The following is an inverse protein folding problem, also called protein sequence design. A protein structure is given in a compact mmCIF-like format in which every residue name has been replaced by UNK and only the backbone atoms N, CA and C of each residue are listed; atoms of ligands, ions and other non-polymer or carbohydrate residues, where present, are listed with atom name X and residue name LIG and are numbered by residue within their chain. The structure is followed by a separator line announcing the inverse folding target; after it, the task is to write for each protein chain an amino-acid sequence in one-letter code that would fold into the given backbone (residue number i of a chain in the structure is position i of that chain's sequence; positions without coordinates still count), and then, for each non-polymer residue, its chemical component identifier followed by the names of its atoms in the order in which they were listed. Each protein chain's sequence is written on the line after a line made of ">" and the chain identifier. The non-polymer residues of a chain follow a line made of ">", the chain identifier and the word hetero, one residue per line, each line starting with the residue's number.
data_IF_113462265126
#
_entry.id   IF_113462265126
#
_cell.length_a   1.000
_cell.length_b   1.000
_cell.length_c   1.000
_cell.angle_alpha   90.00
_cell.angle_beta   90.00
_cell.angle_gamma   90.00
#
_symmetry.space_group_name_H-M   'P 1'
#
loop_
_entity.id
_entity.type
_entity.pdbx_description
1 polymer ?
#
# COMPACT_ATOMS: atom_id res chain seq x y z
N UNK A 1 -70.90 33.93 -2.99
CA UNK A 1 -70.96 33.09 -1.99
C UNK A 1 -69.26 32.06 -3.11
N UNK A 2 -68.15 32.79 -2.62
CA UNK A 2 -66.98 31.62 -3.31
C UNK A 2 -65.96 31.28 -2.32
N UNK A 3 -66.05 30.02 -2.33
CA UNK A 3 -65.46 29.16 -1.32
C UNK A 3 -63.96 28.81 -2.23
N UNK A 4 -62.78 29.12 -1.87
CA UNK A 4 -61.47 29.36 -2.42
C UNK A 4 -60.82 28.07 -1.67
N UNK A 5 -60.69 26.84 -2.34
CA UNK A 5 -59.96 25.62 -1.87
C UNK A 5 -58.51 25.77 -2.28
N UNK A 6 -57.89 26.18 -0.69
CA UNK A 6 -56.16 26.35 -0.84
C UNK A 6 -55.32 24.84 -0.96
N UNK A 7 -55.42 24.03 -1.84
CA UNK A 7 -54.72 22.58 -2.14
C UNK A 7 -53.29 23.22 -1.65
N UNK A 8 -52.96 22.75 0.07
CA UNK A 8 -51.27 22.57 0.04
C UNK A 8 -51.12 21.43 -0.22
N UNK A 9 -49.87 21.23 -1.55
CA UNK A 9 -49.43 20.21 -1.98
C UNK A 9 -47.85 20.28 -1.46
N UNK A 10 -47.55 19.15 -0.33
CA UNK A 10 -46.74 18.62 0.61
C UNK A 10 -45.86 17.93 -0.91
N UNK A 11 -44.84 19.29 -0.82
CA UNK A 11 -43.66 18.20 -1.74
C UNK A 11 -42.59 17.18 -0.75
N UNK A 12 -42.94 16.20 -0.49
CA UNK A 12 -42.01 15.17 0.06
C UNK A 12 -40.73 15.12 -0.73
N UNK A 13 -39.96 15.89 -0.68
CA UNK A 13 -38.48 15.27 -1.26
C UNK A 13 -37.52 14.67 -0.63
N UNK A 14 -38.02 13.56 -1.11
CA UNK A 14 -37.30 11.84 -1.63
C UNK A 14 -35.66 12.55 -1.47
N UNK A 15 -34.95 12.27 -0.51
CA UNK A 15 -33.58 12.37 -0.46
C UNK A 15 -32.96 11.37 -1.12
N UNK A 16 -32.79 11.07 -2.33
CA UNK A 16 -32.12 10.10 -3.19
C UNK A 16 -30.42 10.11 -2.73
N UNK A 17 -30.40 9.16 -1.63
CA UNK A 17 -29.04 8.65 -1.19
C UNK A 17 -28.34 8.24 -2.36
N UNK A 18 -27.64 8.25 -3.20
CA UNK A 18 -27.29 8.09 -4.41
C UNK A 18 -26.22 7.34 -3.50
N UNK A 19 -26.53 5.74 -4.06
CA UNK A 19 -25.70 4.86 -3.67
C UNK A 19 -23.99 5.09 -3.75
N UNK A 20 -23.14 5.72 -2.92
CA UNK A 20 -22.27 6.26 -2.71
C UNK A 20 -21.20 4.95 -3.41
N UNK A 21 -20.68 5.44 -4.44
CA UNK A 21 -19.67 4.33 -5.15
C UNK A 21 -18.38 4.05 -4.46
N UNK A 22 -18.68 2.67 -4.36
CA UNK A 22 -18.09 1.78 -3.24
C UNK A 22 -16.48 1.86 -3.69
N UNK A 23 -15.97 2.51 -4.83
CA UNK A 23 -14.80 2.54 -5.51
C UNK A 23 -14.36 4.25 -4.92
N UNK A 24 -14.81 5.15 -4.48
CA UNK A 24 -14.69 6.00 -3.71
C UNK A 24 -15.02 6.23 -2.36
N UNK A 25 -14.82 5.27 -1.25
CA UNK A 25 -14.48 4.94 -0.16
C UNK A 25 -13.17 4.78 0.60
N UNK A 26 -13.10 5.78 2.20
CA UNK A 26 -11.76 5.73 2.46
C UNK A 26 -10.72 4.07 2.22
N UNK A 27 -11.49 2.99 2.41
CA UNK A 27 -11.13 1.92 1.88
C UNK A 27 -10.45 1.55 1.14
N UNK A 28 -11.01 2.00 -0.68
CA UNK A 28 -10.75 2.09 -1.69
C UNK A 28 -9.24 3.18 -2.01
N UNK A 29 -9.19 4.46 -1.22
CA UNK A 29 -8.29 5.01 -1.24
C UNK A 29 -6.93 4.17 -0.89
N UNK A 30 -7.08 3.47 0.39
CA UNK A 30 -5.89 2.96 0.76
C UNK A 30 -4.96 1.71 0.28
N UNK A 31 -6.34 1.07 -0.36
CA UNK A 31 -6.21 0.13 -1.61
C UNK A 31 -5.41 0.76 -2.47
N UNK A 32 -5.64 1.85 -3.11
CA UNK A 32 -4.90 2.30 -4.50
C UNK A 32 -3.62 2.63 -3.79
N UNK A 33 -3.46 3.34 -2.63
CA UNK A 33 -2.28 3.77 -2.52
C UNK A 33 -1.20 2.52 -2.00
N UNK A 34 -1.33 1.36 -1.46
CA UNK A 34 -0.52 0.22 -1.70
C UNK A 34 -0.47 -0.29 -2.96
N UNK A 35 -1.77 -0.22 -3.52
CA UNK A 35 -1.53 -1.28 -5.08
C UNK A 35 -0.76 0.37 -6.01
N UNK A 36 -0.34 1.02 -5.61
CA UNK A 36 1.14 2.31 -6.40
C UNK A 36 2.19 1.66 -6.01
N UNK A 37 2.17 1.64 -4.48
CA UNK A 37 3.33 1.51 -3.70
C UNK A 37 3.67 -0.14 -4.73
N UNK A 38 3.03 -0.95 -4.45
CA UNK A 38 3.31 -2.64 -4.89
C UNK A 38 3.94 -2.53 -5.85
N UNK A 39 3.30 -1.70 -6.86
CA UNK A 39 3.43 -1.26 -8.56
C UNK A 39 4.84 -0.84 -8.55
N UNK A 40 5.43 -0.37 -8.14
CA UNK A 40 6.81 0.64 -7.69
C UNK A 40 6.31 2.19 -8.38
N UNK A 41 4.67 2.64 -8.29
CA UNK A 41 4.41 3.83 -8.79
C UNK A 41 4.37 4.46 -8.06
N UNK A 42 5.66 5.18 -7.44
CA UNK A 42 5.91 6.39 -6.45
C UNK A 42 4.88 7.46 -6.67
N UNK A 43 4.81 7.88 -7.73
CA UNK A 43 3.95 9.47 -8.13
C UNK A 43 2.68 8.88 -8.20
N UNK A 44 2.32 8.28 -8.46
CA UNK A 44 0.88 7.53 -8.20
C UNK A 44 0.38 7.67 -6.97
N UNK A 45 1.19 6.88 -6.16
CA UNK A 45 1.20 6.91 -4.26
C UNK A 45 1.37 7.97 -4.21
N UNK A 46 2.13 8.82 -4.18
CA UNK A 46 2.04 10.39 -4.00
C UNK A 46 1.02 10.96 -3.80
N UNK A 47 0.35 10.76 -5.20
CA UNK A 47 -1.31 11.87 -5.66
C UNK A 47 -1.99 11.37 -4.57
N UNK A 48 -1.79 10.32 -4.27
CA UNK A 48 -3.40 9.33 -3.37
C UNK A 48 -2.62 9.95 -1.44
N UNK A 49 -1.90 10.85 -1.05
CA UNK A 49 -1.17 11.71 -0.33
C UNK A 49 -2.26 12.62 0.19
N UNK A 50 -2.71 12.83 1.43
CA UNK A 50 -3.46 13.93 2.09
C UNK A 50 -2.09 15.42 2.19
N UNK A 51 -1.76 16.12 1.64
CA UNK A 51 -1.00 17.23 1.66
C UNK A 51 0.76 16.82 2.11
N UNK A 52 1.33 16.45 0.55
CA UNK A 52 2.47 15.94 0.85
C UNK A 52 3.49 16.43 1.64
N UNK A 53 4.14 15.91 2.22
CA UNK A 53 6.03 17.01 2.64
C UNK A 53 6.31 15.96 1.97
N UNK A 54 8.30 17.10 2.09
CA UNK A 54 9.41 16.30 1.33
C UNK A 54 9.64 14.77 2.37
N UNK A 55 9.08 14.70 3.49
CA UNK A 55 9.54 13.37 4.44
C UNK A 55 8.44 11.99 3.58
N UNK A 56 7.06 12.62 3.13
CA UNK A 56 6.36 11.68 2.70
C UNK A 56 6.84 11.42 0.84
N UNK A 57 7.34 12.09 0.68
CA UNK A 57 8.20 12.22 -0.99
C UNK A 57 9.11 11.01 -0.47
N UNK A 58 9.88 11.17 0.25
CA UNK A 58 10.96 10.03 0.24
C UNK A 58 10.82 8.96 0.82
N UNK A 59 9.56 8.71 1.80
CA UNK A 59 9.20 7.58 2.53
C UNK A 59 8.17 6.69 0.68
N UNK A 60 7.83 7.56 0.47
CA UNK A 60 6.74 6.76 -0.55
C UNK A 60 7.73 6.12 -1.53
N UNK A 61 8.39 7.48 -1.78
CA UNK A 61 9.42 7.09 -3.41
C UNK A 61 10.45 5.61 -2.86
N UNK A 62 11.08 5.30 -1.60
CA UNK A 62 11.82 4.52 -1.38
C UNK A 62 11.08 3.42 -0.87
N UNK A 63 9.76 3.62 -1.26
CA UNK A 63 8.82 1.89 -0.05
C UNK A 63 8.47 1.67 -2.04
N UNK A 64 8.17 2.19 -3.06
CA UNK A 64 7.82 1.94 -4.11
C UNK A 64 9.32 1.32 -4.79
N UNK A 65 10.09 2.00 -4.54
CA UNK A 65 11.60 1.61 -5.02
C UNK A 65 12.01 0.17 -4.52
N UNK A 66 11.71 -0.09 -3.01
CA UNK A 66 11.89 -1.32 -2.67
C UNK A 66 10.93 -2.32 -3.14
N UNK A 67 9.75 -1.97 -3.32
CA UNK A 67 8.50 -3.20 -4.06
C UNK A 67 9.24 -3.29 -5.17
N UNK A 68 9.51 -2.80 -5.99
CA UNK A 68 10.36 -2.61 -7.34
C UNK A 68 11.38 -3.57 -7.27
N UNK A 69 12.31 -3.37 -6.69
CA UNK A 69 13.53 -4.27 -6.89
C UNK A 69 12.91 -5.37 -6.06
N UNK A 70 12.58 -5.58 -5.32
CA UNK A 70 11.34 -6.89 -4.53
C UNK A 70 10.98 -7.61 -5.97
N UNK A 71 10.15 -7.49 -6.60
CA UNK A 71 9.34 -7.74 -7.85
C UNK A 71 10.45 -8.35 -9.08
N UNK A 72 11.64 -7.34 -8.83
CA UNK A 72 12.14 -7.86 -10.02
C UNK A 72 13.11 -9.04 -9.85
N UNK A 73 13.40 -9.09 -8.64
CA UNK A 73 14.11 -10.55 -8.45
C UNK A 73 13.35 -11.53 -8.01
N UNK A 74 11.96 -11.96 -7.93
CA UNK A 74 11.11 -12.65 -8.18
C UNK A 74 10.93 -12.88 -9.57
N UNK A 75 10.57 -12.16 -10.20
CA UNK A 75 10.32 -12.35 -11.87
C UNK A 75 11.55 -13.06 -12.64
N UNK A 76 12.59 -12.37 -12.04
CA UNK A 76 14.39 -13.28 -12.55
C UNK A 76 14.11 -14.42 -11.73
N UNK A 77 13.70 -14.69 -10.89
CA UNK A 77 13.80 -15.99 -9.73
C UNK A 77 13.01 -17.23 -10.96
N UNK A 78 11.92 -16.63 -10.68
CA UNK A 78 10.59 -17.29 -11.74
C UNK A 78 11.18 -17.42 -13.13
N UNK A 79 11.44 -16.54 -13.73
CA UNK A 79 12.27 -16.70 -15.14
C UNK A 79 13.35 -17.68 -15.33
N UNK A 80 14.34 -17.74 -14.34
CA UNK A 80 15.59 -18.76 -14.28
C UNK A 80 14.82 -20.42 -14.08
N UNK A 81 14.10 -20.38 -12.51
CA UNK A 81 14.14 -21.68 -11.99
C UNK A 81 12.44 -21.89 -12.17
N UNK A 82 11.40 -21.39 -13.00
CA UNK A 82 10.14 -21.74 -13.47
C UNK A 82 8.98 -21.23 -12.42
N UNK A 83 7.90 -22.03 -11.84
CA UNK A 83 7.23 -22.05 -11.13
C UNK A 83 7.78 -21.85 -9.66
N UNK A 84 8.68 -22.78 -9.61
CA UNK A 84 8.96 -23.29 -8.23
C UNK A 84 10.79 -21.41 -8.23
N UNK A 85 10.85 -20.99 -8.91
CA UNK A 85 11.00 -19.26 -8.83
C UNK A 85 10.03 -18.06 -8.33
N UNK A 86 9.07 -18.78 -7.85
CA UNK A 86 8.16 -17.29 -6.52
C UNK A 86 8.88 -17.35 -5.22
N UNK A 87 9.38 -16.40 -4.70
CA UNK A 87 9.86 -16.29 -4.30
C UNK A 87 8.67 -15.76 -2.25
N UNK A 88 7.37 -15.57 -3.27
CA UNK A 88 6.20 -15.48 -2.27
C UNK A 88 5.95 -13.90 -1.90
N UNK A 89 7.05 -12.92 -2.54
CA UNK A 89 6.46 -11.53 -3.10
C UNK A 89 5.50 -11.09 -3.07
N UNK A 90 5.18 -11.81 -4.63
CA UNK A 90 3.73 -11.17 -5.10
C UNK A 90 2.27 -11.75 -4.20
N UNK A 91 2.97 -12.90 -3.89
CA UNK A 91 1.92 -13.72 -2.84
C UNK A 91 1.08 -13.40 -1.72
N UNK A 92 2.14 -12.18 -0.63
CA UNK A 92 2.79 -11.39 0.12
C UNK A 92 1.80 -10.02 0.00
N UNK A 93 2.28 -9.62 -0.98
CA UNK A 93 1.24 -8.48 -1.34
C UNK A 93 -0.34 -8.82 -2.01
N UNK A 94 -0.40 -9.57 -2.09
CA UNK A 94 -2.09 -9.84 -2.57
C UNK A 94 -2.48 -9.91 -0.93
N UNK A 95 -1.55 -10.81 0.21
CA UNK A 95 -2.43 -10.99 1.28
C UNK A 95 -2.75 -9.42 1.62
N UNK A 96 -1.86 -8.88 1.59
CA UNK A 96 -1.50 -7.58 2.10
C UNK A 96 -3.11 -6.37 1.59
N UNK A 97 -2.93 -6.58 0.61
CA UNK A 97 -4.33 -6.05 -0.41
C UNK A 97 -5.96 -6.64 -0.25
N UNK A 98 -5.42 -7.78 0.05
CA UNK A 98 -6.95 -8.45 0.86
C UNK A 98 -7.18 -7.82 1.89
N UNK A 99 -6.35 -8.16 2.83
CA UNK A 99 -6.85 -7.43 3.91
C UNK A 99 -7.24 -6.28 3.86
N UNK A 100 -6.63 -5.06 3.22
CA UNK A 100 -7.02 -3.55 3.02
C UNK A 100 -8.68 -3.93 2.59
N UNK A 101 -8.27 -4.50 2.03
CA UNK A 101 -10.14 -4.91 0.85
C UNK A 101 -11.13 -5.26 2.33
N UNK A 102 -10.76 -5.47 2.66
CA UNK A 102 -11.66 -6.08 4.09
C UNK A 102 -11.65 -5.64 5.59
N UNK A 103 -10.77 -4.51 5.00
CA UNK A 103 -10.11 -3.73 6.67
C UNK A 103 -11.67 -3.08 7.30
N UNK A 104 -12.04 -2.74 8.38
CA UNK A 104 -12.71 -2.41 9.45
C UNK A 104 -12.71 -0.60 9.16
N UNK A 105 -13.56 0.42 8.70
CA UNK A 105 -13.06 1.37 8.87
C UNK A 105 -14.22 2.11 9.75
N UNK A 106 -13.07 2.77 10.15
CA UNK A 106 -14.18 3.97 11.14
C UNK A 106 -14.11 5.46 10.38
N UNK A 107 -15.20 6.15 10.28
CA UNK A 107 -15.31 7.59 9.40
C UNK A 107 -15.64 8.04 10.73
N UNK A 108 -14.52 9.60 10.99
CA UNK A 108 -15.69 10.46 11.62
C UNK A 108 -15.48 11.63 10.75
N UNK A 109 -16.46 12.56 10.22
CA UNK A 109 -16.67 13.65 9.22
C UNK A 109 -15.62 13.31 7.79
N UNK A 110 -14.45 14.20 7.95
CA UNK A 110 -13.54 13.95 7.44
C UNK A 110 -12.17 13.41 7.40
N UNK A 111 -12.55 12.18 8.12
CA UNK A 111 -11.47 11.36 8.62
C UNK A 111 -11.96 10.08 8.81
N UNK A 112 -10.78 9.07 8.19
CA UNK A 112 -10.88 7.72 8.55
C UNK A 112 -9.76 6.98 9.38
N UNK A 113 -10.20 5.86 9.96
CA UNK A 113 -9.27 4.74 9.82
C UNK A 113 -9.04 3.77 9.38
N UNK A 114 -8.65 3.09 8.24
CA UNK A 114 -9.11 1.54 8.24
C UNK A 114 -7.74 0.66 9.01
N UNK A 115 -8.10 -0.27 9.78
CA UNK A 115 -7.60 -1.34 10.38
C UNK A 115 -7.36 -2.63 9.49
N UNK A 116 -6.59 -2.97 8.90
CA UNK A 116 -6.43 -3.75 7.90
C UNK A 116 -6.00 -4.92 8.76
N UNK A 117 -6.21 -6.47 8.76
CA UNK A 117 -5.84 -7.64 10.16
C UNK A 117 -4.28 -7.79 9.76
N UNK A 118 -3.49 -7.90 10.55
CA UNK A 118 -1.79 -8.09 10.37
C UNK A 118 -1.38 -6.71 10.18
N UNK A 119 -1.81 -5.77 9.82
CA UNK A 119 -1.18 -4.32 9.40
C UNK A 119 -1.35 -3.43 10.36
N UNK A 120 -0.63 -2.04 9.94
CA UNK A 120 -1.16 -0.77 11.25
C UNK A 120 -1.96 -0.23 10.28
N UNK A 121 -2.81 0.56 11.36
CA UNK A 121 -3.92 1.06 10.65
C UNK A 121 -3.63 2.09 10.14
N UNK A 122 -4.26 2.35 8.53
CA UNK A 122 -3.88 3.47 7.88
C UNK A 122 -5.27 4.73 8.14
N UNK A 123 -4.25 5.44 8.54
CA UNK A 123 -4.69 7.00 8.68
C UNK A 123 -5.33 7.80 7.45
N UNK A 124 -6.75 8.15 6.75
CA UNK A 124 -7.11 8.47 5.63
C UNK A 124 -8.00 10.12 6.21
N UNK A 125 -7.62 11.08 5.07
CA UNK A 125 -8.45 12.38 5.35
C UNK A 125 -9.24 12.47 4.01
N UNK A 126 -10.39 13.51 3.84
CA UNK A 126 -11.15 13.86 2.95
C UNK A 126 -9.94 15.29 2.32
N UNK A 127 -9.66 15.59 1.15
CA UNK A 127 -9.58 16.55 0.44
C UNK A 127 -9.72 16.76 -0.48
N UNK A 128 -10.86 18.18 -1.17
CA UNK A 128 -10.83 18.19 -2.38
C UNK A 128 -12.05 16.84 -2.38
N UNK A 129 -13.00 16.45 -1.82
CA UNK A 129 -13.87 15.73 -2.42
C UNK A 129 -13.05 13.86 -2.30
N UNK A 130 -11.91 13.89 -2.36
CA UNK A 130 -11.82 12.81 -2.24
C UNK A 130 -10.70 12.23 -1.25
N UNK A 131 -11.30 11.07 -0.60
CA UNK A 131 -9.82 10.26 0.08
C UNK A 131 -9.13 10.17 -0.17
N UNK A 132 -8.05 10.51 0.94
CA UNK A 132 -6.13 10.50 0.94
C UNK A 132 -5.79 9.61 1.92
N UNK A 133 -5.10 9.29 1.80
CA UNK A 133 -3.95 8.65 2.98
C UNK A 133 -3.13 9.68 3.67
N UNK A 134 -3.72 9.70 4.71
CA UNK A 134 -2.79 10.65 5.76
C UNK A 134 -1.49 10.72 6.00
N UNK A 135 -0.23 11.77 5.89
CA UNK A 135 0.96 11.42 6.13
C UNK A 135 1.68 10.18 6.40
N UNK A 136 2.32 9.54 5.37
CA UNK A 136 2.87 8.39 6.05
C UNK A 136 3.92 8.85 6.74
N UNK A 137 4.87 9.76 6.69
CA UNK A 137 5.95 10.30 7.35
C UNK A 137 5.62 10.88 8.89
N UNK A 138 4.53 10.66 9.28
CA UNK A 138 4.14 11.72 10.26
C UNK A 138 4.02 10.51 11.28
N UNK A 139 4.08 9.67 11.28
CA UNK A 139 4.47 8.19 12.05
C UNK A 139 6.17 8.20 12.69
N UNK A 140 6.91 8.66 11.62
CA UNK A 140 7.91 8.70 11.67
C UNK A 140 8.64 9.58 12.80
N UNK A 141 9.18 9.02 13.61
CA UNK A 141 10.13 10.28 14.80
C UNK A 141 11.70 10.42 13.78
N UNK A 142 12.54 11.14 14.23
CA UNK A 142 13.61 11.61 13.56
C UNK A 142 14.25 10.16 13.51
N UNK A 143 14.70 9.72 14.69
CA UNK A 143 15.36 8.27 14.67
C UNK A 143 14.78 7.13 13.80
N UNK A 144 13.72 6.93 13.24
CA UNK A 144 12.72 6.22 13.28
C UNK A 144 12.55 6.52 11.15
N UNK A 145 13.37 7.58 11.14
CA UNK A 145 13.11 8.37 9.99
C UNK A 145 14.57 7.63 9.54
N UNK A 146 15.83 7.80 10.15
CA UNK A 146 16.87 7.33 9.86
C UNK A 146 17.35 5.91 9.60
N UNK A 147 16.79 5.23 10.50
CA UNK A 147 16.14 3.78 10.19
C UNK A 147 15.68 3.53 9.40
N UNK A 148 14.66 3.93 8.58
CA UNK A 148 13.78 3.77 7.41
C UNK A 148 15.10 4.22 6.04
N UNK A 149 15.38 5.55 6.18
CA UNK A 149 16.89 5.44 5.07
C UNK A 149 17.86 3.99 4.93
N UNK A 150 18.15 3.66 5.63
CA UNK A 150 18.91 2.23 6.00
C UNK A 150 18.40 1.34 5.51
N UNK A 151 16.87 0.88 6.23
CA UNK A 151 16.45 -0.09 5.61
C UNK A 151 16.60 -0.20 3.82
N UNK A 152 15.92 0.91 3.21
CA UNK A 152 15.73 1.25 2.59
C UNK A 152 16.63 0.87 1.26
N UNK A 153 18.21 1.89 1.77
CA UNK A 153 19.47 1.15 1.08
C UNK A 153 19.77 -0.32 0.90
N UNK A 154 19.92 -0.61 2.16
CA UNK A 154 19.90 -2.26 2.42
C UNK A 154 18.89 -2.75 1.23
N UNK A 155 17.90 -2.73 1.32
CA UNK A 155 16.97 -3.36 0.43
C UNK A 155 17.55 -3.28 -1.12
N UNK A 156 17.92 -1.92 -1.65
CA UNK A 156 18.44 -2.02 -2.95
C UNK A 156 19.64 -2.13 -3.09
N UNK A 157 20.24 -2.76 -1.92
CA UNK A 157 21.52 -3.34 -1.85
C UNK A 157 21.46 -4.92 -2.38
N UNK A 158 20.73 -5.12 -1.49
CA UNK A 158 20.55 -7.00 -1.49
C UNK A 158 19.36 -7.39 -2.45
N UNK A 159 18.78 -6.34 -3.19
CA UNK A 159 17.75 -6.83 -4.39
C UNK A 159 18.63 -6.88 -5.36
N UNK A 160 19.76 -6.02 -5.60
CA UNK A 160 21.07 -6.16 -6.65
C UNK A 160 21.80 -7.04 -6.69
N UNK A 161 22.38 -7.48 -5.23
CA UNK A 161 23.08 -8.64 -5.50
C UNK A 161 22.41 -9.69 -5.76
N UNK A 162 21.48 -10.14 -4.93
CA UNK A 162 20.49 -11.40 -5.50
C UNK A 162 20.22 -11.23 -6.89
N UNK A 163 19.58 -10.56 -7.57
CA UNK A 163 19.51 -10.45 -8.59
C UNK A 163 20.95 -10.52 -10.04
N UNK A 164 21.96 -9.83 -9.21
CA UNK A 164 23.60 -10.15 -9.75
C UNK A 164 24.11 -11.94 -9.69
N UNK A 165 23.69 -12.32 -8.80
CA UNK A 165 24.07 -13.88 -8.23
C UNK A 165 22.97 -14.72 -9.09
N UNK A 166 21.56 -14.53 -9.21
CA UNK A 166 20.92 -15.62 -9.98
C UNK A 166 21.18 -15.64 -12.07
N UNK A 167 21.64 -14.38 -11.92
CA UNK A 167 22.17 -13.82 -13.14
C UNK A 167 22.97 -14.52 -13.97
N UNK A 168 23.95 -14.59 -12.56
CA UNK A 168 25.87 -15.03 -12.95
C UNK A 168 25.63 -16.71 -12.56
N UNK A 169 24.38 -17.20 -12.34
CA UNK A 169 23.91 -18.65 -11.80
C UNK A 169 25.05 -19.24 -10.37
N UNK A 170 25.17 -18.01 -9.55
CA UNK A 170 25.64 -18.02 -8.26
C UNK A 170 24.72 -18.66 -7.45
N UNK A 171 23.34 -18.81 -7.84
CA UNK A 171 22.30 -19.02 -6.77
C UNK A 171 22.03 -20.24 -8.07
N UNK A 172 22.03 -21.40 -7.35
CA UNK A 172 21.09 -22.59 -8.12
C UNK A 172 19.80 -22.61 -8.34
N UNK A 173 19.02 -22.39 -7.17
CA UNK A 173 17.57 -22.78 -6.74
C UNK A 173 16.88 -21.40 -6.14
N UNK A 174 15.43 -21.45 -6.35
CA UNK A 174 14.69 -20.24 -5.84
C UNK A 174 14.82 -20.33 -4.18
N UNK A 175 15.04 -21.72 -3.61
CA UNK A 175 15.40 -21.43 -2.08
C UNK A 175 16.64 -21.16 -1.90
N UNK A 176 17.71 -20.88 -2.73
CA UNK A 176 18.54 -20.46 -2.36
C UNK A 176 18.67 -18.89 -2.72
N UNK A 177 18.08 -18.56 -3.75
CA UNK A 177 17.47 -17.15 -4.11
C UNK A 177 16.89 -16.54 -2.81
N UNK A 178 15.75 -17.02 -2.37
CA UNK A 178 14.99 -16.83 -1.12
C UNK A 178 15.79 -16.74 0.11
N UNK A 179 16.89 -17.24 0.43
CA UNK A 179 17.59 -17.62 1.40
C UNK A 179 18.54 -15.96 1.56
N UNK A 180 19.19 -15.78 0.47
CA UNK A 180 19.86 -14.90 -0.06
C UNK A 180 19.39 -13.84 0.73
N UNK A 181 18.41 -13.36 -0.02
CA UNK A 181 17.68 -12.18 -0.35
C UNK A 181 17.61 -12.21 1.28
N UNK A 182 16.76 -12.45 2.22
CA UNK A 182 16.57 -12.92 3.51
C UNK A 182 16.86 -12.67 4.28
N UNK A 183 18.91 -13.41 4.12
CA UNK A 183 20.12 -12.92 4.58
C UNK A 183 20.09 -11.52 4.57
N UNK A 184 20.36 -11.00 3.30
CA UNK A 184 20.66 -9.83 2.81
C UNK A 184 19.75 -9.12 3.71
N UNK A 185 18.50 -8.94 3.72
CA UNK A 185 17.45 -8.25 4.14
C UNK A 185 17.83 -7.91 5.88
N UNK A 186 18.76 -9.18 6.52
CA UNK A 186 18.98 -9.46 7.77
C UNK A 186 18.02 -9.91 8.75
N UNK A 187 17.30 -10.78 8.07
CA UNK A 187 15.68 -11.64 8.42
C UNK A 187 16.38 -13.14 8.67
N UNK A 188 17.90 -13.18 9.73
CA UNK A 188 18.74 -14.36 10.29
C UNK A 188 17.72 -14.63 11.37
N UNK A 189 16.92 -14.33 12.14
CA UNK A 189 16.67 -14.94 13.22
C UNK A 189 15.03 -15.13 13.73
N UNK A 190 14.08 -14.03 13.38
CA UNK A 190 12.79 -13.94 13.92
C UNK A 190 11.88 -14.67 12.64
N UNK A 191 10.95 -15.94 13.00
CA UNK A 191 10.31 -17.00 12.46
C UNK A 191 9.05 -16.63 11.92
N UNK A 192 9.59 -14.79 11.47
CA UNK A 192 8.30 -14.43 10.58
C UNK A 192 8.27 -14.84 9.28
N UNK A 193 7.17 -15.39 9.19
CA UNK A 193 6.77 -16.50 8.15
C UNK A 193 7.08 -15.08 6.52
N UNK A 194 7.58 -15.54 5.68
CA UNK A 194 7.41 -14.60 4.43
C UNK A 194 6.15 -15.33 3.49
#
# INVERSE_FOLDING_TARGET
>A
MCTISLALAALVASSTSTPRNVSEGPRAAARAYFEAITRGDADAALALVANPTDADRLAVRASAASQEGLRRVEDLATSRFGERGDLGITARQRRMLGAIGRAPVEVNGDRAVAHPEGERPVQLRRVGGAWKVGSPADRLTGPERKALERALQKTEEATKDVAQRIRSGAVRSAEEARDALRKALGHEKEGVPL
#
